data_IF_128560576091
#
_entry.id   IF_128560576091
#
_cell.length_a   1.000
_cell.length_b   1.000
_cell.length_c   1.000
_cell.angle_alpha   90.00
_cell.angle_beta   90.00
_cell.angle_gamma   90.00
#
_symmetry.space_group_name_H-M   'P 1'
#
loop_
_entity.id
_entity.type
_entity.pdbx_description
1 polymer ?
#
# COMPACT_ATOMS: atom_id res chain seq x y z
N UNK A 1 18.30 -27.59 -4.18
CA UNK A 1 18.50 -26.19 -4.56
C UNK A 1 18.08 -25.21 -3.72
N UNK A 2 18.60 -23.95 -2.89
CA UNK A 2 17.98 -23.04 -2.49
C UNK A 2 16.79 -22.19 -3.30
N UNK A 3 15.18 -21.80 -3.02
CA UNK A 3 14.56 -21.01 -3.99
C UNK A 3 14.38 -19.58 -2.88
N UNK A 4 14.28 -18.70 -3.87
CA UNK A 4 13.99 -17.21 -3.07
C UNK A 4 12.88 -16.80 -3.70
N UNK A 5 12.22 -15.85 -3.15
CA UNK A 5 11.42 -14.82 -4.19
C UNK A 5 12.01 -14.03 -5.07
N UNK A 6 11.86 -13.61 -6.25
CA UNK A 6 12.24 -13.01 -7.23
C UNK A 6 11.87 -11.93 -6.62
N UNK A 7 12.89 -10.58 -7.29
CA UNK A 7 12.30 -9.05 -7.00
C UNK A 7 10.55 -8.77 -7.47
N UNK A 8 10.25 -7.47 -6.94
CA UNK A 8 8.75 -7.71 -7.06
C UNK A 8 8.55 -6.85 -8.53
N UNK A 9 7.79 -6.66 -9.03
CA UNK A 9 8.17 -6.38 -10.83
C UNK A 9 6.44 -5.95 -10.99
N UNK A 10 6.10 -5.22 -12.22
CA UNK A 10 4.77 -4.37 -12.38
C UNK A 10 4.21 -3.93 -11.39
N UNK A 11 4.74 -2.52 -10.42
CA UNK A 11 4.83 -2.01 -9.55
C UNK A 11 3.59 -0.69 -10.28
N UNK A 12 2.33 -0.56 -10.32
CA UNK A 12 1.83 0.20 -11.35
C UNK A 12 0.75 0.96 -9.72
N UNK A 13 0.47 2.15 -9.92
CA UNK A 13 -0.64 3.07 -9.49
C UNK A 13 -1.52 3.16 -10.11
N UNK A 14 -2.40 1.80 -10.36
CA UNK A 14 -3.45 1.60 -10.97
C UNK A 14 -4.66 2.69 -11.12
N UNK A 15 -4.68 3.21 -9.84
CA UNK A 15 -5.93 3.93 -9.16
C UNK A 15 -5.61 5.31 -9.68
N UNK A 16 -4.37 5.59 -10.19
CA UNK A 16 -4.55 7.47 -10.81
C UNK A 16 -5.32 7.29 -11.69
N UNK A 17 -5.38 6.23 -12.26
CA UNK A 17 -5.88 6.37 -13.74
C UNK A 17 -7.46 5.62 -13.95
N UNK A 18 -7.67 4.76 -12.98
CA UNK A 18 -8.76 4.02 -13.41
C UNK A 18 -9.83 4.62 -11.57
N UNK A 19 -11.08 5.36 -12.44
CA UNK A 19 -11.88 5.73 -11.43
C UNK A 19 -12.52 4.99 -10.31
N UNK A 20 -13.06 5.08 -9.34
CA UNK A 20 -13.29 3.59 -8.12
C UNK A 20 -14.82 3.27 -8.64
N UNK A 21 -15.44 4.29 -9.48
CA UNK A 21 -16.19 4.01 -9.93
C UNK A 21 -16.73 2.52 -10.99
N UNK A 22 -15.42 2.48 -11.84
CA UNK A 22 -15.27 1.61 -12.82
C UNK A 22 -14.38 0.67 -12.29
N UNK A 23 -13.76 0.55 -11.24
CA UNK A 23 -12.93 -0.03 -10.35
C UNK A 23 -12.69 0.32 -8.95
N UNK A 24 -13.82 -0.34 -7.91
CA UNK A 24 -13.69 -0.27 -6.40
C UNK A 24 -12.70 -1.50 -6.20
N UNK A 25 -12.03 -1.82 -6.51
CA UNK A 25 -10.89 -2.94 -5.77
C UNK A 25 -9.67 -2.39 -5.76
N UNK A 26 -9.39 -3.03 -4.34
CA UNK A 26 -8.02 -2.32 -3.69
C UNK A 26 -6.84 -3.16 -3.75
N UNK A 27 -7.14 -4.39 -4.20
CA UNK A 27 -6.33 -5.06 -3.93
C UNK A 27 -6.86 -6.69 -4.84
N UNK A 28 -5.98 -7.39 -5.80
CA UNK A 28 -6.14 -8.39 -6.68
C UNK A 28 -6.43 -9.35 -6.23
N UNK A 29 -5.96 -9.98 -4.99
CA UNK A 29 -5.77 -11.50 -4.52
C UNK A 29 -7.05 -10.71 -2.84
N UNK A 30 -8.05 -11.86 -2.96
CA UNK A 30 -8.90 -11.35 -1.29
C UNK A 30 -8.15 -11.43 -0.34
N UNK A 31 -7.84 -10.65 1.17
CA UNK A 31 -8.38 -10.50 1.86
C UNK A 31 -8.99 -11.03 2.91
N UNK A 32 -9.18 -11.87 3.89
CA UNK A 32 -10.17 -12.41 4.50
C UNK A 32 -11.25 -12.16 3.11
N UNK A 33 -11.51 -12.99 2.47
CA UNK A 33 -13.24 -13.18 1.35
C UNK A 33 -13.02 -11.41 0.85
N UNK A 34 -12.83 -10.28 1.34
CA UNK A 34 -12.68 -8.78 0.29
C UNK A 34 -11.54 -8.70 0.43
N UNK A 35 -11.96 -7.68 -0.93
CA UNK A 35 -10.68 -6.97 -1.97
C UNK A 35 -10.52 -4.98 -1.98
N UNK A 36 -11.56 -4.60 -1.11
CA UNK A 36 -11.87 -3.64 -0.69
C UNK A 36 -11.96 -2.71 0.44
N UNK A 37 -11.88 -1.74 0.99
CA UNK A 37 -11.49 -0.81 2.47
C UNK A 37 -11.12 -1.16 3.53
N UNK A 38 -9.74 -1.97 3.30
CA UNK A 38 -9.28 -2.04 4.33
C UNK A 38 -8.68 -1.20 5.58
N UNK A 39 -8.39 -1.50 6.84
CA UNK A 39 -7.70 -0.76 8.00
C UNK A 39 -6.78 -1.49 8.43
N UNK A 40 -6.19 -0.96 9.18
CA UNK A 40 -4.81 -2.11 10.17
C UNK A 40 -5.07 -2.99 10.36
N UNK A 41 -6.52 -2.64 11.50
CA UNK A 41 -6.93 -4.29 11.83
C UNK A 41 -7.12 -5.85 10.91
N UNK A 42 -7.33 -5.38 9.71
CA UNK A 42 -7.59 -6.12 8.56
C UNK A 42 -6.61 -7.04 8.41
N UNK A 43 -4.85 -6.34 8.27
CA UNK A 43 -3.21 -6.57 7.83
C UNK A 43 -2.86 -6.88 9.25
N UNK A 44 -3.92 -6.89 10.48
CA UNK A 44 -3.14 -7.45 11.67
C UNK A 44 -3.83 -9.07 11.71
N UNK A 45 -4.97 -9.10 11.19
CA UNK A 45 -5.45 -10.92 11.31
C UNK A 45 -4.49 -11.22 9.98
N UNK A 46 -4.69 -10.86 8.65
CA UNK A 46 -3.68 -11.37 7.78
C UNK A 46 -2.33 -11.64 8.35
N UNK A 47 -1.76 -10.98 9.50
CA UNK A 47 -0.23 -11.22 9.43
C UNK A 47 -0.56 -12.29 10.84
N UNK A 48 -1.42 -12.46 11.55
CA UNK A 48 -1.78 -13.59 12.71
C UNK A 48 -2.50 -14.77 11.99
N UNK A 49 -2.87 -14.61 10.62
CA UNK A 49 -3.17 -15.85 9.84
C UNK A 49 -1.81 -16.59 9.06
N UNK A 50 -1.18 -15.23 8.84
CA UNK A 50 0.32 -15.92 8.53
C UNK A 50 1.24 -16.26 9.53
N UNK A 51 0.82 -16.32 10.72
CA UNK A 51 1.83 -16.53 12.12
C UNK A 51 3.09 -15.91 11.65
N UNK A 52 2.90 -14.55 11.89
CA UNK A 52 3.65 -13.48 11.80
C UNK A 52 4.29 -12.99 13.38
N UNK A 53 4.87 -12.81 14.29
CA UNK A 53 5.13 -12.31 15.42
C UNK A 53 4.55 -10.86 15.50
N UNK A 54 3.66 -10.11 16.26
CA UNK A 54 3.71 -8.78 16.81
C UNK A 54 4.79 -7.75 16.53
N UNK A 55 5.87 -8.49 16.96
CA UNK A 55 7.42 -7.75 16.81
C UNK A 55 7.33 -7.28 15.43
N UNK A 56 7.20 -8.13 14.25
CA UNK A 56 7.47 -8.02 12.50
C UNK A 56 6.33 -7.23 12.38
N UNK A 57 5.18 -6.77 12.57
CA UNK A 57 3.90 -6.51 11.83
C UNK A 57 4.76 -5.17 12.77
N UNK A 58 4.84 -4.80 14.13
CA UNK A 58 5.12 -3.68 13.96
C UNK A 58 6.40 -2.85 13.49
N UNK A 59 7.29 -3.55 13.52
CA UNK A 59 8.72 -3.00 12.55
C UNK A 59 8.33 -2.59 11.34
N UNK A 60 7.31 -3.62 10.78
CA UNK A 60 6.78 -2.92 9.32
C UNK A 60 5.79 -1.93 9.36
N UNK A 61 5.20 -2.17 10.36
CA UNK A 61 4.44 -1.06 10.28
C UNK A 61 5.54 0.40 10.76
N UNK A 62 6.15 0.24 11.32
CA UNK A 62 7.39 1.74 11.80
C UNK A 62 7.85 1.80 10.28
N UNK A 63 8.59 0.88 9.81
CA UNK A 63 9.40 1.17 8.58
C UNK A 63 8.49 1.94 7.51
N UNK A 64 7.40 1.75 7.17
CA UNK A 64 6.25 2.14 6.10
C UNK A 64 6.38 3.67 6.84
N UNK A 65 5.60 4.04 8.02
CA UNK A 65 5.57 5.53 8.37
C UNK A 65 6.99 6.30 8.16
N UNK A 66 8.40 5.43 8.79
CA UNK A 66 9.43 6.56 8.50
C UNK A 66 9.91 6.94 6.63
N UNK A 67 9.33 5.64 6.31
CA UNK A 67 9.70 5.96 4.89
C UNK A 67 8.40 7.16 3.85
N UNK A 68 7.09 7.23 3.97
CA UNK A 68 6.36 8.18 4.14
C UNK A 68 6.98 9.56 2.86
N UNK A 69 7.68 10.38 3.94
CA UNK A 69 8.28 11.47 3.28
C UNK A 69 8.86 11.16 2.08
N UNK A 70 9.87 9.94 2.24
CA UNK A 70 11.04 9.50 0.71
C UNK A 70 9.86 9.34 -0.32
N UNK A 71 8.83 8.77 0.13
CA UNK A 71 7.82 8.03 -0.93
C UNK A 71 6.85 9.63 -1.74
N UNK A 72 6.87 10.71 -0.23
CA UNK A 72 6.49 11.73 -1.19
C UNK A 72 7.28 12.59 -2.04
N UNK A 73 8.52 12.52 -1.79
CA UNK A 73 9.56 13.28 -2.39
C UNK A 73 9.97 12.21 -3.61
N UNK A 74 9.79 10.97 -4.14
CA UNK A 74 10.18 10.44 -4.89
C UNK A 74 8.73 10.75 -6.13
N UNK A 75 7.43 10.88 -5.97
CA UNK A 75 6.00 11.74 -6.43
C UNK A 75 6.87 12.85 -6.55
N UNK A 76 7.16 13.56 -6.04
CA UNK A 76 7.90 15.05 -6.99
C UNK A 76 8.86 14.85 -7.49
N UNK A 77 9.54 13.92 -7.61
CA UNK A 77 10.90 13.59 -8.54
C UNK A 77 10.08 13.40 -9.84
N UNK A 78 9.22 12.59 -10.01
CA UNK A 78 8.56 11.82 -11.15
C UNK A 78 8.25 12.63 -12.30
N UNK A 79 8.21 12.00 -13.47
CA UNK A 79 7.39 12.76 -14.58
C UNK A 79 6.05 12.47 -14.97
N UNK A 80 5.38 12.74 -13.49
CA UNK A 80 4.05 12.68 -14.36
C UNK A 80 3.82 14.32 -13.75
N UNK A 81 2.75 14.58 -14.92
CA UNK A 81 1.90 16.23 -14.63
C UNK A 81 1.97 16.47 -12.73
N UNK A 82 1.78 18.00 -12.57
CA UNK A 82 1.86 18.30 -11.23
C UNK A 82 0.34 17.92 -10.94
N UNK A 83 -0.75 18.14 -11.26
CA UNK A 83 -1.75 17.61 -11.05
C UNK A 83 -2.10 16.09 -10.37
N UNK A 84 -1.60 14.92 -11.53
CA UNK A 84 -1.02 13.55 -11.09
C UNK A 84 -0.57 13.98 -9.97
N UNK A 85 0.74 14.26 -9.16
CA UNK A 85 1.47 14.51 -8.84
C UNK A 85 0.57 14.55 -7.44
N UNK A 86 0.00 15.65 -7.22
CA UNK A 86 -1.05 15.89 -6.18
C UNK A 86 -1.86 15.14 -5.82
N UNK A 87 -2.22 14.51 -6.64
CA UNK A 87 -3.41 13.22 -6.68
C UNK A 87 -2.87 11.88 -6.01
N UNK A 88 -1.74 11.76 -6.67
CA UNK A 88 -1.12 10.62 -6.20
C UNK A 88 -0.84 10.77 -4.54
N UNK A 89 -0.08 12.53 -4.18
CA UNK A 89 0.49 12.37 -2.81
C UNK A 89 -1.19 12.38 -2.06
N UNK A 90 -2.46 12.58 -1.91
CA UNK A 90 -3.47 12.98 -1.45
C UNK A 90 -4.05 11.46 -1.12
N UNK A 91 -3.91 10.48 -2.37
CA UNK A 91 -4.60 8.95 -2.24
C UNK A 91 -3.33 8.15 -1.43
N UNK A 92 -1.88 8.68 -1.41
CA UNK A 92 -0.94 7.46 -0.62
C UNK A 92 -1.25 8.48 0.95
N UNK A 93 -1.65 9.91 1.20
CA UNK A 93 -2.19 9.99 2.47
C UNK A 93 -3.20 9.53 2.94
N UNK A 94 -3.64 9.53 2.09
CA UNK A 94 -5.10 9.26 3.21
C UNK A 94 -5.15 7.71 3.53
N UNK A 95 -4.52 6.84 2.51
CA UNK A 95 -4.38 5.26 3.17
C UNK A 95 -3.65 5.27 3.88
N UNK A 96 -2.62 5.96 4.30
CA UNK A 96 -1.64 6.13 5.36
C UNK A 96 -2.24 6.24 6.52
N UNK A 97 -3.39 7.55 6.44
CA UNK A 97 -3.84 7.63 7.84
C UNK A 97 -5.23 6.73 7.76
N UNK A 98 -5.34 5.96 7.22
CA UNK A 98 -6.57 4.84 7.45
C UNK A 98 -5.54 3.67 8.14
N UNK A 99 -4.33 3.41 7.54
CA UNK A 99 -3.32 2.47 7.95
C UNK A 99 -2.44 2.13 9.32
N UNK A 100 -2.24 3.99 9.36
CA UNK A 100 -1.26 4.14 10.23
C UNK A 100 -1.53 4.95 11.66
N UNK A 101 -3.13 5.26 11.60
CA UNK A 101 -4.08 6.04 12.35
C UNK A 101 -4.37 5.21 13.85
#
# INVERSE_FOLDING_TARGET
>A
GLTQLAPAYDLLSTRLVIPEKDDPEELALTMDGRKRKFRIGDFQQLAKSLKLKQKQVDNISKRFQKVMPTVLDFINNSFLPEHKKLEYKELIQERASRLFT
#
